data_IF_706761794474
#
_entry.id   IF_706761794474
#
_cell.length_a   1.000
_cell.length_b   1.000
_cell.length_c   1.000
_cell.angle_alpha   90.00
_cell.angle_beta   90.00
_cell.angle_gamma   90.00
#
_symmetry.space_group_name_H-M   'P 1'
#
loop_
_entity.id
_entity.type
_entity.pdbx_description
1 polymer ?
#
# COMPACT_ATOMS: atom_id res chain seq x y z
N UNK A 1 -3.41 10.47 11.18
CA UNK A 1 -4.42 10.74 10.01
C UNK A 1 -5.37 9.98 9.79
N UNK A 2 -6.41 9.66 9.54
CA UNK A 2 -7.57 8.47 8.56
C UNK A 2 -7.62 9.00 7.10
N UNK A 3 -8.01 8.43 6.21
CA UNK A 3 -8.62 8.62 4.94
C UNK A 3 -9.59 6.96 4.76
N UNK A 4 -10.60 7.26 4.64
CA UNK A 4 -12.04 6.16 4.75
C UNK A 4 -12.82 6.90 3.58
N UNK A 5 -13.55 5.57 3.44
CA UNK A 5 -14.84 5.92 1.87
C UNK A 5 -15.43 7.29 2.12
N UNK A 6 -16.19 7.50 3.15
CA UNK A 6 -16.23 9.06 3.76
C UNK A 6 -15.41 10.07 3.27
N UNK A 7 -14.03 10.27 2.75
CA UNK A 7 -13.66 11.05 2.44
C UNK A 7 -12.93 11.35 0.79
N UNK A 8 -13.57 9.98 -0.04
CA UNK A 8 -13.11 9.92 -1.32
C UNK A 8 -14.90 10.00 -2.06
N UNK A 9 -14.77 10.59 -3.27
CA UNK A 9 -15.54 11.02 -4.18
C UNK A 9 -16.18 9.01 -4.92
N UNK A 10 -15.03 8.39 -5.41
CA UNK A 10 -14.37 7.01 -6.02
C UNK A 10 -13.75 6.00 -4.99
N UNK A 11 -14.71 5.11 -4.76
CA UNK A 11 -13.60 3.91 -4.54
C UNK A 11 -12.24 3.12 -4.76
N UNK A 12 -11.78 2.21 -4.31
CA UNK A 12 -10.76 1.40 -5.25
C UNK A 12 -11.86 1.05 -6.02
N UNK A 13 -11.23 0.30 -7.17
CA UNK A 13 -9.59 0.74 -7.81
C UNK A 13 -9.35 2.45 -7.94
N UNK A 14 -10.23 2.93 -7.81
CA UNK A 14 -9.86 4.70 -8.20
C UNK A 14 -9.03 4.90 -6.88
N UNK A 15 -7.79 5.46 -7.54
CA UNK A 15 -6.59 5.80 -6.74
C UNK A 15 -6.63 7.22 -5.75
N UNK A 16 -7.78 7.95 -5.29
CA UNK A 16 -8.57 8.71 -5.02
C UNK A 16 -7.77 9.18 -3.05
N UNK A 17 -8.02 7.95 -2.62
CA UNK A 17 -7.98 7.63 -1.47
C UNK A 17 -6.51 7.49 -1.22
N UNK A 18 -5.43 7.04 -2.07
CA UNK A 18 -4.76 6.82 -1.60
C UNK A 18 -3.06 8.03 -2.11
N UNK A 19 -3.75 9.01 -2.83
CA UNK A 19 -3.41 9.99 -3.32
C UNK A 19 -3.37 11.63 -2.53
N UNK A 20 -4.78 11.13 -1.56
CA UNK A 20 -5.21 11.89 -0.29
C UNK A 20 -4.65 11.85 0.69
N UNK A 21 -4.56 10.22 0.69
CA UNK A 21 -3.18 9.82 2.08
C UNK A 21 -1.73 11.05 2.05
N UNK A 22 -1.45 10.51 0.55
CA UNK A 22 0.33 11.00 0.56
C UNK A 22 0.25 12.23 0.21
N UNK A 23 -0.98 13.04 -0.18
CA UNK A 23 -0.71 14.53 0.21
C UNK A 23 -0.56 15.00 1.82
N UNK A 24 -2.09 14.20 2.26
CA UNK A 24 -2.06 14.51 3.81
C UNK A 24 -0.66 14.33 4.62
N UNK A 25 0.01 13.50 4.41
CA UNK A 25 1.58 13.46 5.02
C UNK A 25 2.65 14.09 4.45
N UNK A 26 2.42 14.80 3.32
CA UNK A 26 3.29 16.05 3.02
C UNK A 26 4.41 15.01 1.90
N UNK A 27 3.97 13.64 1.70
CA UNK A 27 4.43 12.99 0.86
C UNK A 27 4.03 12.88 -0.93
N UNK A 28 5.45 12.35 -1.81
CA UNK A 28 4.79 11.86 -2.98
C UNK A 28 4.48 10.92 -2.97
N UNK A 29 3.62 9.91 -3.83
CA UNK A 29 2.78 8.65 -4.10
C UNK A 29 3.94 7.85 -3.98
N UNK A 30 4.72 8.19 -5.28
CA UNK A 30 6.00 7.34 -5.77
C UNK A 30 6.86 6.98 -4.11
N UNK A 31 6.87 8.04 -3.43
CA UNK A 31 7.72 7.50 -1.92
C UNK A 31 6.97 6.77 -1.13
N UNK A 32 5.81 6.47 -1.12
CA UNK A 32 4.64 6.02 -0.32
C UNK A 32 4.74 4.47 -0.71
N UNK A 33 4.74 3.29 0.41
CA UNK A 33 4.29 1.74 0.37
C UNK A 33 3.13 1.63 0.56
N UNK A 34 2.30 1.05 0.10
CA UNK A 34 0.95 0.40 -0.01
C UNK A 34 0.85 -1.35 0.48
N UNK A 35 0.07 -1.08 1.37
CA UNK A 35 -0.34 -2.54 1.66
C UNK A 35 -1.67 -3.12 1.84
N UNK A 36 -1.76 -4.19 0.55
CA UNK A 36 -3.29 -4.51 0.11
C UNK A 36 -3.32 -5.87 -0.36
N UNK A 37 -4.31 -6.64 0.28
CA UNK A 37 -5.10 -7.58 0.44
C UNK A 37 -6.24 -8.32 -0.86
N UNK A 38 -6.66 -6.96 -1.52
CA UNK A 38 -7.33 -6.81 -2.83
C UNK A 38 -7.18 -6.77 -4.20
N UNK A 39 -8.03 -7.02 -5.00
CA UNK A 39 -7.17 -6.86 -6.36
C UNK A 39 -7.47 -5.04 -6.76
N UNK A 40 -8.67 -4.43 -6.63
CA UNK A 40 -8.99 -3.35 -6.16
C UNK A 40 -8.15 -2.68 -5.49
N UNK A 41 -7.63 -2.93 -4.43
CA UNK A 41 -6.64 -2.16 -3.83
C UNK A 41 -5.07 -1.78 -4.54
N UNK A 42 -4.80 -3.33 -4.62
CA UNK A 42 -3.62 -3.18 -5.25
C UNK A 42 -3.89 -2.53 -6.72
N UNK A 43 -5.18 -2.44 -7.71
CA UNK A 43 -5.20 -1.66 -8.77
C UNK A 43 -5.07 -0.48 -8.46
N UNK A 44 -5.52 0.11 -7.50
CA UNK A 44 -5.37 1.87 -6.87
C UNK A 44 -4.23 2.13 -6.23
N UNK A 45 -3.26 1.04 -5.14
CA UNK A 45 -2.54 1.61 -5.03
C UNK A 45 -1.29 1.83 -5.95
N UNK A 46 -1.61 1.14 -7.09
CA UNK A 46 -0.58 0.99 -8.25
C UNK A 46 -0.68 2.50 -9.15
N UNK A 47 -2.21 2.77 -9.19
CA UNK A 47 -2.98 3.70 -9.86
C UNK A 47 -2.57 4.67 -9.49
N UNK A 48 -2.25 5.13 -8.28
CA UNK A 48 -1.89 6.53 -7.20
C UNK A 48 -0.19 6.26 -7.47
N UNK A 49 0.40 5.75 -8.26
CA UNK A 49 2.23 5.77 -8.63
C UNK A 49 2.88 5.24 -7.68
N UNK A 50 2.06 4.64 -5.89
CA UNK A 50 3.51 3.61 -4.98
C UNK A 50 3.59 2.23 -5.68
N UNK A 51 4.28 2.24 -4.60
CA UNK A 51 4.80 0.63 -4.82
C UNK A 51 4.26 -0.17 -4.08
N UNK A 52 3.52 -1.48 -4.46
CA UNK A 52 2.53 -2.26 -3.74
C UNK A 52 2.81 -3.37 -3.12
N UNK A 53 2.70 -3.57 -1.90
CA UNK A 53 3.28 -4.82 -1.12
C UNK A 53 1.90 -5.49 -0.80
N UNK A 54 1.30 -6.67 -1.64
CA UNK A 54 -0.04 -7.71 -1.85
C UNK A 54 0.06 -8.46 -0.73
N UNK A 55 -0.72 -8.74 0.50
CA UNK A 55 -0.82 -9.40 1.66
C UNK A 55 -1.57 -10.83 1.14
N UNK A 56 -1.11 -12.01 1.22
CA UNK A 56 -1.59 -13.63 0.47
C UNK A 56 -2.89 -13.81 1.38
N UNK A 57 -3.66 -13.11 2.37
CA UNK A 57 -4.45 -13.04 3.58
C UNK A 57 -5.79 -13.41 2.76
N UNK A 58 -6.42 -12.54 1.94
CA UNK A 58 -7.84 -12.37 1.19
C UNK A 58 -8.00 -12.87 -0.30
N UNK A 59 -6.92 -12.55 -1.22
CA UNK A 59 -7.16 -12.84 -2.36
C UNK A 59 -5.44 -13.54 -2.69
N UNK A 60 -5.79 -14.29 -3.92
CA UNK A 60 -5.03 -15.39 -4.43
C UNK A 60 -3.75 -14.49 -4.69
N UNK A 61 -2.31 -14.78 -5.08
CA UNK A 61 -1.38 -14.18 -5.23
C UNK A 61 -1.91 -13.99 -6.96
N UNK A 62 -2.41 -15.14 -7.73
CA UNK A 62 -2.87 -14.54 -9.48
C UNK A 62 -3.19 -13.47 -9.35
N UNK A 63 -4.04 -12.88 -8.79
CA UNK A 63 -4.82 -12.15 -8.76
C UNK A 63 -4.71 -10.76 -8.26
N UNK A 64 -3.37 -10.71 -7.84
CA UNK A 64 -2.58 -9.57 -7.04
C UNK A 64 -1.49 -8.86 -7.81
N UNK A 65 -1.57 -8.45 -8.76
CA UNK A 65 -0.35 -7.82 -9.79
C UNK A 65 0.12 -6.85 -9.02
N UNK A 66 1.22 -6.58 -7.87
CA UNK A 66 2.27 -6.47 -7.03
C UNK A 66 3.63 -6.01 -7.49
N UNK A 67 4.13 -5.47 -6.24
CA UNK A 67 5.80 -5.53 -6.35
C UNK A 67 6.03 -6.43 -5.63
N UNK A 68 5.76 -6.96 -4.68
CA UNK A 68 6.16 -7.78 -3.47
C UNK A 68 4.78 -8.44 -2.81
N UNK A 69 5.24 -9.85 -2.64
CA UNK A 69 3.90 -10.65 -1.96
C UNK A 69 4.43 -11.10 -0.36
N UNK A 70 3.86 -10.94 0.59
CA UNK A 70 4.20 -11.36 1.70
C UNK A 70 2.93 -12.10 2.40
N UNK A 71 3.00 -13.57 3.42
CA UNK A 71 1.77 -14.31 4.06
C UNK A 71 1.22 -13.03 4.89
N UNK A 72 1.87 -12.47 5.45
CA UNK A 72 2.17 -11.98 6.86
C UNK A 72 2.37 -10.64 7.23
N UNK A 73 2.08 -9.69 8.08
CA UNK A 73 2.81 -8.26 8.30
C UNK A 73 4.01 -8.89 9.22
N UNK A 74 3.77 -9.50 9.93
CA UNK A 74 4.93 -10.40 10.84
C UNK A 74 6.36 -10.44 10.19
N UNK A 75 6.20 -10.71 8.70
CA UNK A 75 7.33 -10.65 7.85
C UNK A 75 8.44 -9.03 7.45
N UNK A 76 7.44 -7.78 8.07
CA UNK A 76 7.88 -6.89 7.66
C UNK A 76 8.81 -6.11 9.04
N UNK A 77 9.69 -5.56 8.63
CA UNK A 77 10.23 -4.97 10.34
C UNK A 77 10.59 -3.71 9.64
N UNK A 78 10.16 -2.71 10.54
CA UNK A 78 10.23 -1.30 10.06
C UNK A 78 11.64 -1.10 11.13
N UNK A 79 12.58 -0.23 10.59
CA UNK A 79 13.32 0.50 11.41
C UNK A 79 13.56 2.18 11.07
N UNK A 80 13.64 2.88 12.37
CA UNK A 80 13.98 4.10 12.00
C UNK A 80 15.08 4.77 11.23
N UNK A 81 15.10 5.68 9.97
CA UNK A 81 16.17 6.61 9.73
C UNK A 81 15.81 7.32 9.70
N UNK A 82 17.01 8.39 9.73
CA UNK A 82 17.32 9.80 9.81
C UNK A 82 16.04 10.68 8.96
N UNK A 83 15.94 10.63 7.70
CA UNK A 83 14.64 10.88 6.85
C UNK A 83 13.91 10.01 6.36
N UNK A 84 13.81 8.34 7.15
CA UNK A 84 12.77 7.88 5.80
C UNK A 84 12.61 6.65 7.01
N UNK A 85 11.50 5.58 7.00
CA UNK A 85 11.24 4.68 7.25
C UNK A 85 11.76 3.60 6.69
N UNK A 86 12.98 2.90 7.14
CA UNK A 86 13.14 1.66 6.10
C UNK A 86 12.54 0.21 6.53
N UNK A 87 11.98 -0.53 5.61
CA UNK A 87 11.08 -1.52 6.02
C UNK A 87 12.21 -2.98 5.24
N UNK A 88 12.54 -3.94 6.35
CA UNK A 88 13.30 -5.22 5.67
C UNK A 88 11.75 -6.16 5.66
N UNK A 89 12.03 -6.60 4.58
CA UNK A 89 10.90 -7.86 4.37
C UNK A 89 11.66 -8.98 4.34
N UNK A 90 11.30 -10.16 5.25
CA UNK A 90 11.79 -11.23 5.55
C UNK A 90 10.74 -12.40 4.79
N UNK A 91 11.39 -13.31 4.28
CA UNK A 91 11.01 -15.04 4.55
C UNK A 91 10.64 -15.66 5.23
N UNK A 92 9.28 -15.96 6.13
CA UNK A 92 8.99 -16.71 7.39
C UNK A 92 8.93 -17.96 6.93
#
# INVERSE_FOLDING_TARGET
>A
MLVSADDVNEGKPNPEGYMMAARALSAEPGDCLVFEDSPSGVAAGASAGARVVALLTTSPRAELPADLWIDDLRAVEPHAGDEALHLSVGTL
#
